data_IF_177631703524
#
_entry.id   IF_177631703524
#
_cell.length_a   1.000
_cell.length_b   1.000
_cell.length_c   1.000
_cell.angle_alpha   90.00
_cell.angle_beta   90.00
_cell.angle_gamma   90.00
#
_symmetry.space_group_name_H-M   'P 1'
#
loop_
_entity.id
_entity.type
_entity.pdbx_description
1 polymer ?
#
# COMPACT_ATOMS: atom_id res chain seq x y z
N UNK A 1 -48.64 -11.96 32.12
CA UNK A 1 -47.58 -10.66 32.06
C UNK A 1 -46.70 -10.91 30.99
N UNK A 2 -46.81 -10.19 29.76
CA UNK A 2 -46.07 -10.58 28.12
C UNK A 2 -44.73 -9.94 28.65
N UNK A 3 -43.63 -10.68 28.43
CA UNK A 3 -41.81 -10.90 27.98
C UNK A 3 -42.02 -10.64 26.44
N UNK A 4 -41.89 -8.83 26.45
CA UNK A 4 -41.57 -8.44 25.35
C UNK A 4 -40.36 -8.54 25.05
N UNK A 5 -39.72 -9.98 23.90
CA UNK A 5 -38.62 -9.96 22.80
C UNK A 5 -38.37 -9.02 22.20
N UNK A 6 -37.06 -8.43 22.39
CA UNK A 6 -36.79 -7.94 21.33
C UNK A 6 -36.38 -8.54 20.59
N UNK A 7 -37.25 -8.18 19.33
CA UNK A 7 -36.67 -8.81 17.94
C UNK A 7 -35.78 -8.59 17.57
N UNK A 8 -34.25 -9.13 17.07
CA UNK A 8 -33.05 -9.33 16.35
C UNK A 8 -33.48 -8.83 14.79
N UNK A 9 -33.56 -7.35 14.98
CA UNK A 9 -33.38 -6.42 13.72
C UNK A 9 -31.84 -6.67 13.63
N UNK A 10 -31.35 -7.48 12.78
CA UNK A 10 -30.29 -7.63 11.92
C UNK A 10 -30.49 -6.34 11.15
N UNK A 11 -29.55 -5.54 11.25
CA UNK A 11 -28.75 -4.52 11.31
C UNK A 11 -28.50 -4.54 9.37
N UNK A 12 -29.28 -4.75 8.66
CA UNK A 12 -28.92 -5.19 6.97
C UNK A 12 -28.94 -3.59 6.22
N UNK A 13 -27.82 -4.01 5.79
CA UNK A 13 -27.39 -2.83 4.82
C UNK A 13 -28.53 -1.52 4.57
N UNK A 14 -27.93 -0.47 5.26
CA UNK A 14 -28.94 0.53 4.76
C UNK A 14 -29.11 0.76 3.55
N UNK A 15 -29.91 0.66 2.67
CA UNK A 15 -30.23 0.89 1.69
C UNK A 15 -30.38 2.31 1.80
N UNK A 16 -29.47 3.05 1.42
CA UNK A 16 -29.49 4.26 0.27
C UNK A 16 -29.64 4.28 -0.73
N UNK A 17 -30.57 4.14 -1.52
CA UNK A 17 -30.84 3.93 -3.16
C UNK A 17 -30.55 5.51 -3.70
N UNK A 18 -29.36 5.70 -3.58
CA UNK A 18 -29.00 6.71 -4.49
C UNK A 18 -28.09 6.92 -5.62
N UNK A 19 -28.98 7.40 -6.72
CA UNK A 19 -28.13 6.63 -7.87
C UNK A 19 -26.99 7.28 -8.51
N UNK A 20 -26.33 8.54 -7.78
CA UNK A 20 -25.10 9.12 -7.49
C UNK A 20 -24.18 8.70 -6.64
N UNK A 21 -24.26 7.43 -6.33
CA UNK A 21 -22.86 7.01 -5.26
C UNK A 21 -21.64 6.90 -5.92
N UNK A 22 -20.52 6.91 -6.33
CA UNK A 22 -19.71 5.80 -7.09
C UNK A 22 -19.51 4.77 -6.06
N UNK A 23 -18.80 3.66 -7.11
CA UNK A 23 -18.24 2.56 -6.56
C UNK A 23 -17.30 1.89 -7.26
N UNK A 24 -16.53 1.06 -6.56
CA UNK A 24 -15.37 0.82 -6.70
C UNK A 24 -15.32 -0.47 -7.81
N UNK A 25 -14.95 -0.20 -8.97
CA UNK A 25 -15.28 -1.12 -10.55
C UNK A 25 -13.86 -1.97 -9.71
N UNK A 26 -14.61 -3.43 -10.26
CA UNK A 26 -13.51 -4.55 -10.16
C UNK A 26 -12.61 -4.71 -11.28
N UNK A 27 -13.37 -3.87 -12.59
CA UNK A 27 -12.80 -3.99 -13.92
C UNK A 27 -11.85 -3.38 -13.73
N UNK A 28 -12.14 -1.71 -13.44
CA UNK A 28 -11.03 -0.77 -13.16
C UNK A 28 -9.72 -1.00 -12.18
N UNK A 29 -10.00 -2.23 -11.34
CA UNK A 29 -8.61 -2.46 -10.40
C UNK A 29 -8.48 -3.87 -11.12
N UNK A 30 -8.65 -4.71 -11.68
CA UNK A 30 -7.90 -5.16 -12.62
C UNK A 30 -7.01 -4.46 -13.47
N UNK A 31 -7.85 -3.78 -14.42
CA UNK A 31 -6.88 -2.85 -15.31
C UNK A 31 -5.98 -2.32 -14.76
N UNK A 32 -5.91 -1.92 -13.32
CA UNK A 32 -4.39 -1.26 -12.76
C UNK A 32 -3.42 -2.90 -13.05
N UNK A 33 -3.59 -3.95 -13.34
CA UNK A 33 -2.90 -5.00 -13.37
C UNK A 33 -2.14 -5.19 -14.70
N UNK A 34 -2.16 -4.09 -15.54
CA UNK A 34 -1.76 -3.80 -17.19
C UNK A 34 -0.39 -3.67 -17.12
N UNK A 35 0.05 -3.07 -16.17
CA UNK A 35 1.14 -2.02 -15.66
C UNK A 35 2.42 -3.39 -15.58
N UNK A 36 1.94 -4.64 -15.34
CA UNK A 36 2.68 -6.30 -15.58
C UNK A 36 3.29 -6.30 -17.12
N UNK A 37 2.31 -6.82 -17.75
CA UNK A 37 2.97 -6.66 -19.25
C UNK A 37 3.25 -5.57 -19.53
N UNK A 38 2.58 -4.34 -19.75
CA UNK A 38 3.45 -3.39 -19.99
C UNK A 38 5.18 -2.93 -19.34
N UNK A 39 5.01 -3.44 -18.24
CA UNK A 39 6.56 -3.32 -17.47
C UNK A 39 7.43 -4.88 -18.49
N UNK A 40 6.92 -5.88 -18.58
CA UNK A 40 7.81 -6.99 -19.29
C UNK A 40 8.06 -6.66 -20.51
N UNK A 41 7.19 -5.89 -21.76
CA UNK A 41 7.50 -5.81 -23.02
C UNK A 41 8.60 -4.63 -22.78
N UNK A 42 8.43 -3.07 -22.11
CA UNK A 42 9.67 -2.46 -21.88
C UNK A 42 10.84 -3.10 -21.72
N UNK A 43 10.81 -4.20 -20.84
CA UNK A 43 11.64 -4.92 -20.15
C UNK A 43 12.70 -6.04 -21.53
N UNK A 44 12.03 -6.25 -22.44
CA UNK A 44 12.03 -6.70 -23.46
C UNK A 44 12.55 -6.21 -24.67
N UNK A 45 11.73 -5.13 -24.42
CA UNK A 45 11.98 -3.86 -26.15
C UNK A 45 13.47 -3.31 -25.43
N UNK A 46 13.92 -2.80 -24.49
CA UNK A 46 15.06 -2.42 -24.24
C UNK A 46 16.27 -3.58 -24.09
N UNK A 47 16.10 -4.66 -23.58
CA UNK A 47 17.00 -6.21 -24.26
C UNK A 47 17.20 -5.74 -25.72
N UNK A 48 16.21 -6.40 -26.73
CA UNK A 48 15.93 -6.08 -28.24
C UNK A 48 16.34 -5.52 -28.75
N UNK A 49 16.21 -4.47 -28.66
CA UNK A 49 16.15 -3.07 -29.64
C UNK A 49 17.02 -1.78 -29.10
N UNK A 50 16.87 -1.58 -27.71
CA UNK A 50 17.36 -0.28 -27.22
C UNK A 50 19.02 -0.76 -25.79
N UNK A 51 19.43 -2.11 -26.77
CA UNK A 51 20.58 -2.63 -25.51
C UNK A 51 20.93 -2.30 -24.51
N UNK A 52 19.64 -2.18 -23.70
CA UNK A 52 19.63 -2.07 -22.05
C UNK A 52 19.79 -0.93 -22.01
N UNK A 53 19.37 0.37 -22.79
CA UNK A 53 19.24 1.71 -21.82
C UNK A 53 18.52 2.04 -20.70
N UNK A 54 17.65 1.58 -20.95
CA UNK A 54 16.43 1.51 -19.17
C UNK A 54 16.86 1.07 -18.23
N UNK A 55 17.93 -0.47 -18.44
CA UNK A 55 18.20 -0.73 -17.29
C UNK A 55 19.99 0.18 -17.18
N UNK A 56 20.77 0.82 -17.62
CA UNK A 56 21.50 1.76 -17.70
C UNK A 56 21.07 2.85 -16.85
N UNK A 57 19.58 3.82 -17.65
CA UNK A 57 19.57 4.77 -16.96
C UNK A 57 18.34 4.66 -15.78
N UNK A 58 17.29 4.16 -15.81
CA UNK A 58 16.60 3.51 -14.35
C UNK A 58 16.73 3.87 -12.97
N UNK A 59 17.01 4.18 -12.14
CA UNK A 59 17.19 4.21 -10.71
C UNK A 59 17.64 2.40 -10.17
N UNK A 60 18.60 2.38 -9.82
CA UNK A 60 18.95 0.93 -9.63
C UNK A 60 19.13 0.87 -8.07
N UNK A 61 19.74 2.07 -7.87
CA UNK A 61 19.61 2.00 -6.36
C UNK A 61 18.59 2.82 -5.06
N UNK A 62 18.66 2.20 -4.21
CA UNK A 62 18.24 2.92 -2.88
C UNK A 62 17.58 4.55 -2.83
N UNK A 63 18.95 5.29 -2.71
CA UNK A 63 18.90 6.11 -3.39
C UNK A 63 18.17 7.24 -4.78
N UNK A 64 18.55 6.61 -5.50
CA UNK A 64 17.72 6.99 -6.56
C UNK A 64 16.11 6.79 -6.40
N UNK A 65 15.71 5.77 -5.91
CA UNK A 65 14.24 5.75 -5.47
C UNK A 65 13.55 6.54 -4.62
N UNK A 66 14.14 7.67 -4.23
CA UNK A 66 13.39 9.36 -3.67
C UNK A 66 12.44 9.47 -4.98
N UNK A 67 12.66 10.51 -5.97
CA UNK A 67 11.76 10.72 -6.80
C UNK A 67 10.60 9.54 -6.66
N UNK A 68 11.19 7.87 -6.67
CA UNK A 68 10.14 6.88 -6.58
C UNK A 68 9.37 7.28 -6.15
N UNK A 69 9.79 7.71 -4.25
CA UNK A 69 8.96 7.51 -3.03
C UNK A 69 8.04 9.07 -3.15
N UNK A 70 8.57 10.05 -3.75
CA UNK A 70 7.61 11.43 -3.64
C UNK A 70 6.79 10.79 -4.87
N UNK A 71 6.69 10.11 -5.89
CA UNK A 71 5.43 9.64 -6.99
C UNK A 71 4.87 8.64 -6.31
N UNK A 72 5.07 7.46 -5.89
CA UNK A 72 4.38 6.55 -5.27
C UNK A 72 4.99 5.60 -4.00
N UNK A 73 4.08 6.00 -3.31
CA UNK A 73 4.53 4.95 -1.74
C UNK A 73 4.40 6.41 -0.64
N UNK A 74 4.93 7.35 -0.62
CA UNK A 74 4.66 8.23 0.33
C UNK A 74 3.29 8.91 0.35
N UNK A 75 2.87 9.83 -0.61
CA UNK A 75 1.86 9.86 -0.91
C UNK A 75 0.19 9.53 -0.79
N UNK A 76 0.37 8.05 -1.19
CA UNK A 76 -0.90 7.39 -0.21
C UNK A 76 -0.65 7.08 0.63
N UNK A 77 0.38 7.25 1.82
CA UNK A 77 0.71 7.09 2.96
C UNK A 77 -0.14 8.55 3.87
N UNK A 78 0.30 9.16 3.29
CA UNK A 78 0.03 10.88 3.78
C UNK A 78 -1.64 10.96 3.57
N UNK A 79 -1.82 10.64 2.18
CA UNK A 79 -3.41 10.07 2.23
C UNK A 79 -4.32 9.51 2.89
N UNK A 80 -3.92 8.51 3.48
CA UNK A 80 -4.23 7.70 4.37
C UNK A 80 -4.50 8.72 5.57
N UNK A 81 -3.69 9.28 6.09
CA UNK A 81 -3.14 10.48 6.92
C UNK A 81 -3.97 11.07 7.50
N UNK A 82 -4.01 11.85 5.86
CA UNK A 82 -5.20 12.89 5.72
C UNK A 82 -6.56 12.26 6.27
N UNK A 83 -6.73 11.40 5.56
CA UNK A 83 -8.41 10.88 5.58
C UNK A 83 -8.42 10.47 6.94
N UNK A 84 -7.60 9.88 7.55
CA UNK A 84 -8.14 9.96 9.41
C UNK A 84 -7.69 11.00 10.36
N UNK A 85 -7.01 11.92 9.98
CA UNK A 85 -7.23 13.26 10.81
C UNK A 85 -8.24 14.46 10.29
N UNK A 86 -8.46 14.03 9.05
CA UNK A 86 -9.34 15.27 8.61
C UNK A 86 -10.61 15.28 8.95
N UNK A 87 -11.19 13.63 9.67
CA UNK A 87 -12.49 13.52 9.89
C UNK A 87 -12.55 13.34 11.35
N UNK A 88 -13.25 13.71 12.18
CA UNK A 88 -12.69 13.94 13.97
C UNK A 88 -13.67 12.55 14.25
N UNK A 89 -14.35 12.24 13.49
CA UNK A 89 -15.24 10.73 13.98
C UNK A 89 -14.45 9.59 14.04
N UNK A 90 -13.26 9.55 12.85
CA UNK A 90 -12.53 8.43 12.94
C UNK A 90 -11.74 8.46 13.86
N UNK A 91 -10.97 9.45 14.31
CA UNK A 91 -10.06 9.82 15.13
C UNK A 91 -10.70 9.36 16.85
N UNK A 92 -11.97 9.65 16.91
CA UNK A 92 -12.33 9.64 18.14
C UNK A 92 -12.72 7.69 18.09
N UNK A 93 -13.39 7.21 17.20
CA UNK A 93 -13.56 5.94 16.59
C UNK A 93 -12.56 4.92 17.44
N UNK A 94 -11.21 5.45 16.47
CA UNK A 94 -10.15 4.57 16.77
C UNK A 94 -8.95 5.38 17.58
N UNK A 95 -9.19 5.94 18.69
CA UNK A 95 -8.26 7.27 19.27
C UNK A 95 -7.10 6.13 20.21
N UNK A 96 -7.93 5.32 21.07
CA UNK A 96 -7.08 3.75 21.97
C UNK A 96 -6.36 3.36 20.85
N UNK A 97 -6.52 2.55 19.47
CA UNK A 97 -5.90 1.85 18.81
C UNK A 97 -4.72 2.90 18.34
N UNK A 98 -4.93 3.93 18.12
CA UNK A 98 -3.68 5.19 17.47
C UNK A 98 -3.15 5.55 18.50
N UNK A 99 -3.18 5.57 19.90
CA UNK A 99 -2.25 5.71 20.78
C UNK A 99 -1.56 4.48 21.11
N UNK A 100 -2.04 3.55 21.55
CA UNK A 100 -1.47 2.21 21.54
C UNK A 100 0.07 1.88 20.42
N UNK A 101 -0.73 2.11 19.16
CA UNK A 101 0.40 2.06 18.24
C UNK A 101 1.20 2.75 17.80
N UNK A 102 1.29 4.57 18.81
CA UNK A 102 2.41 5.50 18.68
C UNK A 102 2.95 4.95 19.69
N UNK A 103 2.39 4.29 20.82
CA UNK A 103 3.40 4.03 21.67
C UNK A 103 4.35 2.93 21.68
N UNK A 104 4.14 1.89 20.91
CA UNK A 104 4.69 1.07 20.46
C UNK A 104 5.21 1.73 18.91
N UNK A 105 4.99 2.13 18.60
CA UNK A 105 6.08 2.62 17.28
C UNK A 105 7.31 3.56 18.09
N UNK A 106 7.29 4.59 19.26
CA UNK A 106 8.40 4.77 19.27
C UNK A 106 8.86 4.22 20.59
N UNK A 107 8.49 3.32 21.51
CA UNK A 107 9.37 2.17 22.12
C UNK A 107 9.73 1.35 21.09
N UNK A 108 9.38 0.74 19.88
CA UNK A 108 9.73 -0.12 19.29
C UNK A 108 11.52 0.40 18.32
N UNK A 109 10.93 1.71 17.75
CA UNK A 109 11.93 2.64 16.84
C UNK A 109 12.48 3.35 17.99
N UNK A 110 12.31 4.32 19.27
CA UNK A 110 13.32 4.84 19.69
C UNK A 110 13.72 4.00 20.52
N UNK A 111 13.52 3.09 21.64
CA UNK A 111 13.87 2.40 22.13
C UNK A 111 14.84 1.17 21.72
N UNK A 112 14.00 0.32 20.42
CA UNK A 112 14.43 -0.61 20.28
C UNK A 112 15.71 -0.36 19.17
N UNK A 113 15.92 0.87 18.47
CA UNK A 113 16.62 1.01 17.91
C UNK A 113 18.58 1.38 18.84
N UNK A 114 18.62 1.60 20.17
CA UNK A 114 19.13 1.45 20.61
C UNK A 114 20.00 0.01 21.03
N UNK A 115 19.10 -0.90 20.53
CA UNK A 115 19.65 -2.35 21.37
C UNK A 115 19.42 -3.34 19.85
N UNK A 116 19.07 -2.54 18.97
CA UNK A 116 18.86 -3.69 17.77
C UNK A 116 19.34 -3.38 16.62
N UNK A 117 20.22 -4.03 16.35
CA UNK A 117 20.95 -3.47 14.67
C UNK A 117 20.26 -2.76 13.70
N UNK A 118 20.80 -2.11 12.80
CA UNK A 118 19.79 -1.37 11.93
C UNK A 118 19.67 -2.49 10.46
N UNK A 119 20.16 -2.97 10.39
CA UNK A 119 19.39 -4.29 9.68
C UNK A 119 18.03 -5.75 9.68
N UNK A 120 18.44 -5.45 11.04
CA UNK A 120 17.15 -6.45 12.23
C UNK A 120 15.74 -5.34 11.66
N UNK A 121 16.10 -3.98 12.46
CA UNK A 121 15.04 -3.42 11.84
C UNK A 121 14.91 -3.06 10.65
N UNK A 122 15.56 -2.74 9.63
CA UNK A 122 14.75 -2.75 8.78
C UNK A 122 14.25 -3.92 7.48
N UNK A 123 14.91 -5.52 8.06
CA UNK A 123 14.48 -6.40 7.51
C UNK A 123 12.82 -6.83 8.37
N UNK A 124 12.59 -5.83 9.40
CA UNK A 124 11.29 -6.29 10.23
C UNK A 124 10.19 -5.15 9.52
N UNK A 125 10.93 -3.80 9.52
CA UNK A 125 10.25 -2.61 8.72
C UNK A 125 9.78 -3.28 7.02
N UNK A 126 10.80 -3.84 6.25
CA UNK A 126 10.66 -4.11 4.83
C UNK A 126 9.40 -5.74 5.09
N UNK A 127 9.84 -6.69 6.13
CA UNK A 127 8.78 -7.62 6.11
C UNK A 127 7.29 -7.22 6.29
N UNK A 128 7.05 -6.29 7.16
CA UNK A 128 5.68 -5.36 7.36
C UNK A 128 5.29 -4.58 5.67
N UNK A 129 6.39 -4.00 5.22
CA UNK A 129 5.54 -3.39 4.37
C UNK A 129 5.25 -4.38 3.15
N UNK A 130 5.99 -5.00 2.96
CA UNK A 130 6.07 -6.48 1.85
C UNK A 130 4.30 -7.16 2.15
N UNK A 131 4.57 -7.51 3.55
CA UNK A 131 3.51 -8.18 3.67
C UNK A 131 1.96 -7.12 3.86
N UNK A 132 2.14 -6.03 3.77
CA UNK A 132 0.65 -5.00 4.07
C UNK A 132 0.51 -4.95 2.31
N UNK A 133 1.44 -4.88 1.80
CA UNK A 133 1.24 -4.49 0.81
C UNK A 133 0.39 -5.68 -0.88
N UNK A 134 0.94 -6.93 -0.79
CA UNK A 134 0.47 -8.15 -1.06
C UNK A 134 -0.86 -8.65 0.17
N UNK A 135 -1.05 -8.59 1.15
CA UNK A 135 -1.99 -8.61 1.18
C UNK A 135 -3.55 -7.91 1.35
N UNK A 136 -2.87 -6.87 1.02
CA UNK A 136 -4.50 -5.87 0.51
C UNK A 136 -4.53 -6.23 -0.99
N UNK A 137 -3.57 -6.49 -1.88
CA UNK A 137 -3.97 -6.75 -2.83
C UNK A 137 -4.94 -8.28 -3.12
N UNK A 138 -3.64 -9.22 -2.64
CA UNK A 138 -4.99 -10.76 -2.18
C UNK A 138 -6.34 -10.35 -1.50
N UNK A 139 -5.92 -9.44 -0.70
CA UNK A 139 -7.26 -8.96 0.61
C UNK A 139 -8.39 -8.94 -0.73
N UNK A 140 -8.60 -7.56 -0.98
CA UNK A 140 -9.11 -7.27 -2.34
C UNK A 140 -10.12 -8.17 -3.11
N UNK A 141 -9.00 -9.07 -3.66
CA UNK A 141 -9.61 -10.42 -4.42
C UNK A 141 -10.25 -11.56 -3.48
N UNK A 142 -10.03 -11.31 -2.50
CA UNK A 142 -10.97 -12.68 -1.48
C UNK A 142 -12.16 -12.39 -1.78
N UNK A 143 -13.08 -11.48 -2.04
CA UNK A 143 -14.35 -11.22 -2.51
C UNK A 143 -14.92 -12.12 -3.57
N UNK A 144 -13.90 -12.21 -4.81
CA UNK A 144 -14.16 -12.46 -6.03
C UNK A 144 -14.16 -14.25 -6.29
N UNK A 145 -12.79 -14.56 -6.11
CA UNK A 145 -12.30 -16.32 -5.62
C UNK A 145 -12.87 -17.03 -4.62
N UNK A 146 -13.07 -16.28 -3.70
CA UNK A 146 -13.90 -17.12 -2.26
C UNK A 146 -12.95 -18.04 -2.51
N UNK A 147 -11.41 -18.39 -1.96
CA UNK A 147 -10.74 -19.40 -1.76
C UNK A 147 -11.15 -19.63 -0.16
N UNK A 148 -10.82 -20.98 0.33
CA UNK A 148 -10.87 -21.69 1.63
C UNK A 148 -9.80 -20.88 2.35
N UNK A 149 -9.99 -20.63 3.40
CA UNK A 149 -8.84 -19.94 4.34
C UNK A 149 -7.79 -20.65 4.60
N UNK A 150 -7.37 -22.00 4.55
CA UNK A 150 -5.41 -22.79 4.42
C UNK A 150 -5.40 -22.42 3.43
N UNK A 151 -5.95 -21.97 1.45
CA UNK A 151 -5.26 -22.09 1.12
C UNK A 151 -5.30 -20.69 0.52
N UNK A 152 -6.20 -19.50 0.76
CA UNK A 152 -6.36 -18.44 1.00
C UNK A 152 -4.92 -18.18 1.59
N UNK A 153 -4.37 -18.16 3.17
CA UNK A 153 -3.10 -18.09 3.68
C UNK A 153 -2.15 -18.63 3.23
N UNK A 154 -1.45 -19.91 2.56
CA UNK A 154 -0.86 -20.49 1.80
C UNK A 154 -0.43 -19.66 0.70
N UNK A 155 -1.51 -18.99 -0.08
CA UNK A 155 -1.18 -18.27 -1.19
C UNK A 155 -0.76 -16.52 -0.92
N UNK A 156 -1.02 -16.42 0.23
CA UNK A 156 -0.61 -15.32 0.89
C UNK A 156 0.59 -15.12 1.53
N UNK A 157 1.22 -16.29 2.04
CA UNK A 157 2.54 -16.34 2.49
C UNK A 157 3.70 -16.79 1.97
N UNK A 158 2.91 -17.49 0.98
CA UNK A 158 3.98 -17.82 -0.49
C UNK A 158 4.49 -16.48 -1.04
N UNK A 159 3.63 -15.64 -1.34
CA UNK A 159 3.64 -14.29 -2.14
C UNK A 159 4.36 -13.48 -1.00
N UNK A 160 4.28 -12.92 -0.05
CA UNK A 160 4.63 -12.30 0.73
C UNK A 160 6.32 -12.84 1.18
N UNK A 161 6.48 -14.16 1.58
CA UNK A 161 7.62 -14.36 1.26
C UNK A 161 8.55 -14.45 0.44
N UNK A 162 8.37 -15.03 -1.01
CA UNK A 162 9.06 -14.39 -2.28
C UNK A 162 9.00 -12.96 -2.59
N UNK A 163 7.56 -11.98 -1.89
CA UNK A 163 8.47 -10.50 -1.96
C UNK A 163 9.20 -9.95 -1.67
N UNK A 164 9.62 -10.66 -0.20
CA UNK A 164 10.20 -10.14 0.72
C UNK A 164 11.84 -10.72 0.28
N UNK A 165 12.24 -11.46 -0.12
CA UNK A 165 13.51 -12.06 -0.38
C UNK A 165 13.77 -11.03 -1.45
N UNK A 166 12.84 -11.06 -2.32
CA UNK A 166 13.16 -9.70 -3.75
C UNK A 166 13.14 -8.84 -3.32
N UNK A 167 12.96 -7.95 -2.15
CA UNK A 167 12.55 -6.60 -1.50
C UNK A 167 14.14 -6.33 -0.88
N UNK A 168 14.70 -7.74 -0.10
CA UNK A 168 15.73 -7.70 0.52
C UNK A 168 16.73 -7.60 -0.51
N UNK A 169 16.62 -8.60 -1.28
CA UNK A 169 18.06 -8.40 -3.20
C UNK A 169 17.90 -7.18 -3.46
N UNK A 170 16.99 -6.14 -3.52
CA UNK A 170 16.86 -5.14 -4.40
C UNK A 170 17.90 -4.10 -3.55
N UNK A 171 17.33 -3.69 -1.82
CA UNK A 171 17.00 -3.02 -1.48
C UNK A 171 18.70 -2.88 -0.52
N UNK A 172 19.20 -4.00 -0.53
CA UNK A 172 19.91 -4.51 0.78
C UNK A 172 21.06 -4.53 -0.74
N UNK A 173 20.97 -5.03 -1.77
CA UNK A 173 22.13 -5.52 -2.75
C UNK A 173 23.29 -5.04 -2.73
N UNK A 174 23.68 -3.66 -2.46
CA UNK A 174 24.99 -3.10 -1.68
C UNK A 174 25.77 -3.71 -0.77
N UNK A 175 25.47 -4.11 0.57
CA UNK A 175 25.33 -5.02 1.55
C UNK A 175 25.05 -6.33 1.74
N UNK A 176 25.09 -7.34 0.50
CA UNK A 176 25.05 -8.59 0.37
C UNK A 176 26.23 -9.05 -0.85
N UNK A 177 26.60 -10.32 0.07
CA UNK A 177 27.90 -10.93 -1.09
C UNK A 177 27.15 -11.52 -2.17
N UNK A 178 28.01 -12.18 -2.79
CA UNK A 178 27.23 -12.32 -4.44
C UNK A 178 27.05 -13.84 -3.97
N UNK A 179 27.35 -14.45 -3.20
CA UNK A 179 26.95 -15.95 -2.66
C UNK A 179 25.41 -15.08 -1.87
N UNK A 180 25.31 -14.71 -1.32
CA UNK A 180 24.06 -14.13 -0.47
C UNK A 180 22.41 -13.78 -1.52
N UNK A 181 23.09 -12.85 -2.56
CA UNK A 181 22.56 -12.60 -3.53
C UNK A 181 22.14 -13.70 -4.70
N UNK A 182 22.73 -14.77 -4.74
CA UNK A 182 22.25 -15.92 -5.54
C UNK A 182 21.37 -16.75 -4.33
N UNK A 183 21.81 -16.83 -3.04
CA UNK A 183 20.40 -18.05 -2.50
C UNK A 183 19.14 -17.07 -2.44
N UNK A 184 19.36 -15.52 -2.37
CA UNK A 184 18.41 -15.09 -2.12
C UNK A 184 17.41 -15.12 -3.69
N UNK A 185 17.93 -15.19 -4.78
CA UNK A 185 17.72 -15.33 -6.11
C UNK A 185 17.05 -16.93 -5.95
N UNK A 186 17.73 -17.99 -5.83
CA UNK A 186 17.06 -19.27 -5.48
C UNK A 186 16.12 -19.87 -4.81
N UNK A 187 15.70 -19.01 -3.51
CA UNK A 187 15.15 -19.18 -2.89
C UNK A 187 13.76 -18.67 -3.30
N UNK A 188 13.37 -17.18 -3.57
CA UNK A 188 12.81 -16.66 -4.18
C UNK A 188 12.02 -17.02 -5.20
N UNK A 189 12.95 -18.31 -6.68
CA UNK A 189 13.07 -18.86 -7.75
C UNK A 189 11.43 -20.22 -6.97
N UNK A 190 12.39 -20.36 -5.80
CA UNK A 190 11.77 -21.92 -5.50
C UNK A 190 10.26 -21.46 -4.87
N UNK A 191 10.02 -20.07 -3.99
CA UNK A 191 8.73 -19.78 -3.50
C UNK A 191 8.00 -19.59 -4.66
N UNK A 192 8.60 -18.87 -5.85
CA UNK A 192 7.73 -18.32 -6.64
C UNK A 192 7.06 -19.88 -8.09
N UNK A 193 7.76 -21.02 -8.32
CA UNK A 193 7.57 -21.83 -8.24
C UNK A 193 6.18 -22.61 -7.91
N UNK A 194 6.11 -22.49 -5.94
CA UNK A 194 5.62 -22.44 -5.25
C UNK A 194 4.39 -22.42 -5.16
N UNK A 195 4.03 -20.64 -5.76
CA UNK A 195 3.10 -19.70 -6.06
C UNK A 195 2.74 -20.14 -6.71
N UNK A 196 3.04 -20.97 -8.04
CA UNK A 196 2.80 -21.03 -9.31
C UNK A 196 1.76 -22.65 -9.12
N UNK A 197 2.32 -23.38 -8.21
CA UNK A 197 1.17 -24.75 -8.27
C UNK A 197 0.41 -24.33 -7.11
N UNK A 198 0.68 -23.75 -5.77
CA UNK A 198 -0.64 -23.31 -5.22
C UNK A 198 -1.73 -22.31 -5.92
N UNK A 199 -1.63 -21.31 -7.33
CA UNK A 199 -2.27 -21.32 -7.46
C UNK A 199 -3.15 -22.08 -8.61
N UNK A 200 -2.35 -22.78 -9.39
CA UNK A 200 -2.81 -24.08 -9.90
C UNK A 200 -3.82 -25.04 -9.06
N UNK A 201 -3.54 -24.83 -7.63
CA UNK A 201 -4.67 -25.19 -6.71
C UNK A 201 -5.93 -24.66 -6.51
N UNK A 202 -5.38 -23.34 -6.19
CA UNK A 202 -6.26 -22.11 -6.49
C UNK A 202 -7.30 -22.51 -7.56
N UNK A 203 -7.34 -22.23 -8.52
CA UNK A 203 -8.19 -22.29 -9.79
C UNK A 203 -9.18 -23.75 -9.49
N UNK A 204 -9.40 -24.78 -9.08
CA UNK A 204 -10.57 -25.69 -8.42
C UNK A 204 -11.82 -25.39 -7.68
N UNK A 205 -11.19 -23.92 -6.94
CA UNK A 205 -12.09 -23.13 -5.89
C UNK A 205 -12.66 -22.63 -6.86
N UNK A 206 -11.97 -21.64 -8.09
CA UNK A 206 -12.65 -20.06 -8.53
C UNK A 206 -13.39 -20.83 -9.70
N UNK A 207 -14.56 -20.19 -9.34
CA UNK A 207 -15.78 -20.79 -9.85
C UNK A 207 -16.08 -19.74 -11.27
N UNK A 208 -15.47 -18.29 -11.40
CA UNK A 208 -16.22 -16.80 -12.05
C UNK A 208 -14.67 -16.56 -12.68
N UNK A 209 -14.71 -16.34 -13.88
CA UNK A 209 -13.81 -15.73 -14.88
C UNK A 209 -12.85 -14.48 -14.31
N UNK A 210 -13.62 -13.83 -13.92
CA UNK A 210 -13.04 -12.27 -12.82
C UNK A 210 -12.02 -12.86 -11.54
N UNK A 211 -12.80 -13.50 -10.86
CA UNK A 211 -12.27 -14.13 -9.86
C UNK A 211 -10.48 -14.97 -10.47
N UNK A 212 -10.36 -16.01 -11.47
CA UNK A 212 -9.76 -16.20 -12.48
C UNK A 212 -8.32 -15.36 -12.22
N UNK A 213 -8.66 -14.37 -13.02
CA UNK A 213 -8.14 -12.83 -13.81
C UNK A 213 -7.26 -12.72 -12.47
N UNK A 214 -8.09 -12.14 -11.53
CA UNK A 214 -7.60 -11.64 -10.38
C UNK A 214 -6.70 -12.63 -9.40
N UNK A 215 -6.98 -13.68 -9.75
CA UNK A 215 -6.13 -14.58 -9.03
C UNK A 215 -4.54 -14.49 -9.45
N UNK A 216 -4.57 -14.95 -11.45
CA UNK A 216 -3.41 -14.70 -11.85
C UNK A 216 -2.76 -13.41 -11.89
N UNK A 217 -3.23 -12.26 -11.65
CA UNK A 217 -3.23 -11.00 -12.13
C UNK A 217 -2.29 -10.70 -10.56
N UNK A 218 -2.91 -11.27 -9.41
CA UNK A 218 -1.92 -10.73 -8.43
C UNK A 218 -0.76 -12.00 -8.45
N UNK A 219 -0.73 -13.18 -9.26
CA UNK A 219 0.69 -14.37 -9.04
C UNK A 219 1.47 -13.41 -10.06
N UNK A 220 1.07 -13.04 -11.29
CA UNK A 220 1.65 -12.53 -11.79
C UNK A 220 2.50 -10.94 -11.45
N UNK A 221 1.96 -10.31 -10.40
CA UNK A 221 2.65 -9.18 -10.08
C UNK A 221 3.88 -10.15 -9.33
N UNK A 222 4.29 -10.69 -8.30
CA UNK A 222 5.34 -11.22 -7.80
C UNK A 222 5.68 -11.80 -8.65
N UNK A 223 5.16 -13.17 -9.62
CA UNK A 223 6.26 -13.82 -10.74
C UNK A 223 7.03 -12.64 -11.46
N UNK A 224 6.56 -11.69 -11.88
CA UNK A 224 6.91 -10.63 -13.10
C UNK A 224 8.48 -9.81 -12.02
N UNK A 225 7.61 -9.48 -10.75
CA UNK A 225 8.92 -8.70 -9.79
C UNK A 225 9.67 -9.52 -9.68
N UNK A 226 9.83 -11.04 -8.97
CA UNK A 226 11.24 -11.52 -9.22
C UNK A 226 11.48 -11.78 -10.81
N UNK A 227 11.23 -11.83 -11.62
CA UNK A 227 11.46 -11.88 -12.95
C UNK A 227 12.55 -10.78 -14.06
N UNK A 228 11.80 -9.49 -13.57
CA UNK A 228 12.69 -8.11 -13.30
C UNK A 228 13.92 -8.02 -12.37
N UNK A 229 13.80 -8.69 -11.17
CA UNK A 229 14.71 -8.39 -9.79
C UNK A 229 16.02 -9.06 -10.71
N UNK A 230 15.56 -10.58 -11.09
CA UNK A 230 16.92 -11.28 -11.46
C UNK A 230 17.43 -10.37 -13.18
N UNK A 231 16.44 -9.93 -13.92
CA UNK A 231 16.93 -9.19 -14.93
C UNK A 231 17.79 -7.90 -14.44
N UNK A 232 17.79 -7.68 -13.64
CA UNK A 232 18.24 -6.89 -12.81
C UNK A 232 17.39 -5.13 -13.05
N UNK A 233 16.29 -5.34 -13.86
CA UNK A 233 15.26 -4.24 -14.10
C UNK A 233 14.92 -3.88 -12.43
N UNK A 234 15.74 -3.29 -11.51
CA UNK A 234 14.78 -3.42 -10.22
C UNK A 234 13.90 -2.17 -9.74
N UNK A 235 13.82 -0.88 -10.67
CA UNK A 235 13.11 0.06 -10.82
C UNK A 235 11.79 -0.37 -11.43
N UNK A 236 11.87 -1.51 -12.30
CA UNK A 236 10.12 -1.69 -12.78
C UNK A 236 9.81 -2.76 -12.04
N UNK A 237 10.78 -3.81 -11.38
CA UNK A 237 10.56 -4.58 -10.50
C UNK A 237 9.46 -4.07 -9.34
N UNK A 238 10.14 -2.79 -8.32
CA UNK A 238 9.53 -2.20 -7.45
C UNK A 238 8.21 -1.44 -8.11
N UNK A 239 7.87 -1.02 -9.28
CA UNK A 239 6.84 -0.03 -9.81
C UNK A 239 5.72 -1.01 -9.65
N UNK A 240 5.65 -2.04 -10.74
CA UNK A 240 4.55 -3.16 -10.40
C UNK A 240 3.81 -3.19 -9.83
N UNK A 241 4.03 -3.92 -8.07
CA UNK A 241 3.88 -4.07 -7.14
C UNK A 241 3.09 -2.77 -6.79
N UNK A 242 4.11 -1.62 -6.24
CA UNK A 242 3.46 -0.48 -5.57
C UNK A 242 2.46 0.14 -6.87
N UNK A 243 2.21 0.60 -8.06
CA UNK A 243 1.24 1.01 -9.31
C UNK A 243 0.18 0.65 -8.45
N UNK A 244 -0.11 -0.73 -8.84
CA UNK A 244 -0.94 -1.36 -8.44
C UNK A 244 -2.05 -1.18 -7.14
N UNK A 245 -1.06 -0.95 -5.69
CA UNK A 245 -0.87 -0.88 -4.55
C UNK A 245 -1.58 0.01 -4.39
N UNK A 246 -0.75 1.52 -4.73
CA UNK A 246 -1.29 2.88 -3.90
C UNK A 246 -2.04 3.48 -5.25
N UNK A 247 -2.37 2.88 -6.46
CA UNK A 247 -3.38 3.39 -6.66
C UNK A 247 -4.98 2.73 -6.66
N UNK A 248 -4.82 1.21 -6.18
CA UNK A 248 -5.96 0.30 -5.51
C UNK A 248 -6.37 1.67 -3.96
N UNK A 249 -5.78 1.76 -3.42
CA UNK A 249 -5.74 2.56 -2.27
C UNK A 249 -6.42 3.80 -2.64
N UNK A 250 -6.12 4.51 -3.25
CA UNK A 250 -6.61 5.59 -3.58
C UNK A 250 -7.63 6.06 -4.68
N UNK A 251 -8.02 5.02 -5.49
CA UNK A 251 -9.45 4.61 -5.49
C UNK A 251 -10.26 4.44 -4.31
N UNK A 252 -10.10 3.59 -3.33
CA UNK A 252 -11.11 3.74 -2.54
C UNK A 252 -11.02 4.81 -1.30
N UNK A 253 -9.85 5.73 -1.47
CA UNK A 253 -10.28 6.52 -0.45
C UNK A 253 -10.71 8.06 -1.33
N UNK A 254 -10.81 7.80 -2.83
CA UNK A 254 -11.53 8.85 -3.54
C UNK A 254 -13.35 8.63 -3.64
N UNK A 255 -13.04 7.40 -4.25
CA UNK A 255 -14.74 6.78 -3.75
C UNK A 255 -15.56 6.98 -2.34
N UNK A 256 -14.64 6.64 -1.29
CA UNK A 256 -15.13 7.34 0.30
C UNK A 256 -15.48 8.74 -0.12
N UNK A 257 -14.35 9.47 -0.19
CA UNK A 257 -14.61 11.08 0.00
C UNK A 257 -15.64 11.58 -0.95
N UNK A 258 -16.06 10.93 -1.93
CA UNK A 258 -16.93 11.67 -3.13
C UNK A 258 -18.41 10.90 -2.49
N UNK A 259 -18.51 9.95 -1.94
CA UNK A 259 -19.67 9.38 -1.66
C UNK A 259 -20.19 10.21 -0.26
N UNK A 260 -19.46 10.68 0.75
CA UNK A 260 -18.98 11.30 2.08
C UNK A 260 -19.38 12.55 1.97
N UNK A 261 -18.85 13.58 0.67
CA UNK A 261 -18.27 14.61 0.60
C UNK A 261 -19.18 15.34 -0.13
N UNK A 262 -19.65 14.54 -1.26
CA UNK A 262 -20.05 15.11 -2.47
C UNK A 262 -21.18 16.20 -2.75
N UNK A 263 -22.20 15.47 -1.67
CA UNK A 263 -23.87 16.85 -1.50
C UNK A 263 -23.29 17.13 -0.92
N UNK A 264 -22.55 17.12 0.91
CA UNK A 264 -22.40 18.35 1.47
C UNK A 264 -21.28 18.16 2.31
N UNK A 265 -20.08 18.81 1.71
CA UNK A 265 -18.97 18.61 3.06
C UNK A 265 -18.82 18.86 4.29
N UNK A 266 -18.50 17.60 4.87
CA UNK A 266 -18.49 17.83 6.55
C UNK A 266 -17.39 17.95 7.49
N UNK A 267 -15.86 18.20 6.37
CA UNK A 267 -14.99 18.43 6.71
C UNK A 267 -14.19 19.64 6.54
N UNK A 268 -13.48 20.48 7.23
CA UNK A 268 -12.85 21.85 6.87
C UNK A 268 -12.18 22.03 5.23
N UNK A 269 -11.64 20.29 4.94
CA UNK A 269 -10.69 20.44 3.82
C UNK A 269 -11.72 20.28 2.18
N UNK A 270 -12.92 19.23 2.66
CA UNK A 270 -13.57 19.17 1.29
C UNK A 270 -14.75 20.83 1.44
N UNK A 271 -14.97 21.79 2.77
CA UNK A 271 -15.63 22.78 3.00
C UNK A 271 -15.02 24.08 2.11
N UNK A 272 -13.87 24.09 1.97
CA UNK A 272 -12.25 24.79 1.50
C UNK A 272 -12.16 24.44 -0.21
N UNK A 273 -11.81 23.10 0.01
CA UNK A 273 -12.22 22.92 -1.69
C UNK A 273 -13.96 23.33 -2.74
N UNK A 274 -14.28 23.15 -2.24
CA UNK A 274 -16.37 23.39 -2.69
C UNK A 274 -16.36 25.01 -2.44
N UNK A 275 -15.67 26.00 -1.95
CA UNK A 275 -15.46 27.18 -2.20
C UNK A 275 -14.62 27.28 -3.42
N UNK A 276 -13.28 26.81 -4.03
CA UNK A 276 -12.43 27.28 -4.69
C UNK A 276 -12.68 26.38 -6.17
N UNK A 277 -14.00 25.37 -6.26
CA UNK A 277 -14.91 24.75 -7.14
C UNK A 277 -13.80 23.53 -7.82
N UNK A 278 -12.98 22.98 -6.32
CA UNK A 278 -12.73 22.02 -6.72
C UNK A 278 -13.03 20.73 -6.87
N UNK A 279 -13.28 19.67 -8.14
CA UNK A 279 -13.42 18.25 -7.97
C UNK A 279 -13.07 17.74 -6.73
N UNK A 280 -13.86 16.96 -6.10
CA UNK A 280 -13.58 16.26 -4.29
C UNK A 280 -13.00 15.42 -5.45
N UNK A 281 -12.53 14.68 -6.15
CA UNK A 281 -12.18 13.61 -6.97
C UNK A 281 -10.48 13.85 -6.88
N UNK A 282 -10.00 15.04 -6.93
CA UNK A 282 -8.77 15.31 -6.86
C UNK A 282 -8.01 15.98 -5.62
N UNK A 283 -9.09 16.52 -4.91
CA UNK A 283 -8.60 17.00 -3.25
C UNK A 283 -7.88 15.98 -2.71
N UNK A 284 -7.84 14.92 -2.12
CA UNK A 284 -7.15 13.91 -1.36
C UNK A 284 -5.96 13.66 -2.03
N UNK A 285 -6.06 13.29 -3.80
CA UNK A 285 -4.64 12.72 -4.51
C UNK A 285 -3.74 14.09 -4.48
N UNK A 286 -4.54 15.47 -4.89
CA UNK A 286 -3.33 16.71 -4.90
C UNK A 286 -2.73 17.26 -3.37
N UNK A 287 -3.72 17.24 -2.42
CA UNK A 287 -3.14 17.52 -0.73
C UNK A 287 -1.93 16.25 -0.49
N UNK A 288 -2.31 15.16 -0.91
CA UNK A 288 -1.30 13.88 -0.27
C UNK A 288 -0.13 14.04 -1.02
N UNK A 289 -0.03 14.43 -1.90
CA UNK A 289 1.16 15.04 -3.13
C UNK A 289 1.93 15.88 -2.54
N UNK A 290 0.52 17.44 -2.60
CA UNK A 290 1.68 18.57 -2.29
C UNK A 290 2.38 18.04 -0.88
N UNK A 291 2.00 17.68 0.26
CA UNK A 291 2.29 17.36 1.39
C UNK A 291 3.51 16.48 1.13
N UNK A 292 3.16 15.63 0.30
CA UNK A 292 4.44 14.16 0.85
C UNK A 292 5.65 15.25 -0.04
N UNK A 293 5.73 15.86 -0.78
CA UNK A 293 6.82 16.77 -1.81
C UNK A 293 6.88 17.47 -0.72
N UNK A 294 6.31 18.12 0.14
CA UNK A 294 6.62 19.14 1.19
C UNK A 294 7.84 19.25 2.14
N UNK A 295 7.30 17.49 2.96
CA UNK A 295 7.81 17.42 3.83
C UNK A 295 8.76 16.54 3.23
N UNK A 296 9.45 15.52 1.69
CA UNK A 296 10.33 14.94 1.65
C UNK A 296 11.56 15.77 1.13
N UNK A 297 10.41 17.25 0.20
CA UNK A 297 11.78 17.77 -0.24
C UNK A 297 12.81 19.03 0.87
N UNK A 298 11.51 19.46 1.82
CA UNK A 298 12.07 20.62 2.93
C UNK A 298 12.05 20.05 4.36
N UNK A 299 11.29 19.06 4.39
CA UNK A 299 10.92 19.18 5.83
C UNK A 299 12.13 18.87 6.91
N UNK A 300 13.04 18.29 6.23
CA UNK A 300 14.32 17.65 7.29
C UNK A 300 14.86 19.14 7.48
N UNK A 301 15.03 19.88 6.61
CA UNK A 301 15.92 21.78 6.52
C UNK A 301 15.12 22.43 7.43
N UNK A 302 13.38 22.19 7.27
CA UNK A 302 12.56 23.29 8.04
C UNK A 302 12.66 22.85 9.42
N UNK A 303 12.77 21.55 9.93
CA UNK A 303 13.43 21.15 11.14
C UNK A 303 14.47 21.46 11.92
N UNK A 304 15.86 21.56 10.78
CA UNK A 304 16.99 21.84 11.24
C UNK A 304 17.05 23.08 11.62
N UNK A 305 15.88 23.76 10.53
CA UNK A 305 16.50 25.55 10.69
C UNK A 305 15.51 26.09 12.36
N UNK A 306 14.33 25.37 12.76
CA UNK A 306 13.94 25.37 13.75
C UNK A 306 14.56 24.84 14.93
N UNK A 307 15.31 24.19 14.71
CA UNK A 307 15.98 23.29 15.93
C UNK A 307 17.30 24.23 16.26
N UNK A 308 18.13 24.41 14.90
CA UNK A 308 19.30 25.27 15.41
C UNK A 308 19.01 26.36 16.04
N UNK A 309 18.15 27.25 15.06
CA UNK A 309 17.20 28.43 16.11
C UNK A 309 16.93 28.42 17.06
N UNK A 310 16.48 27.67 17.59
CA UNK A 310 15.54 27.52 19.17
C UNK A 310 16.62 26.64 20.20
N UNK A 311 17.41 25.74 20.03
CA UNK A 311 18.52 24.93 19.97
C UNK A 311 19.81 24.77 20.38
N UNK A 312 20.40 25.48 19.29
CA UNK A 312 21.62 25.33 18.97
C UNK A 312 21.79 23.85 18.66
N UNK A 313 20.81 22.95 17.87
CA UNK A 313 20.78 21.47 17.95
C UNK A 313 20.09 21.25 16.03
N UNK A 314 21.22 20.30 15.48
CA UNK A 314 20.44 19.65 14.23
C UNK A 314 19.80 17.94 14.55
N UNK A 315 18.93 17.80 13.94
CA UNK A 315 18.35 16.64 13.87
C UNK A 315 18.13 15.86 12.54
N UNK A 316 19.16 15.12 12.39
CA UNK A 316 19.41 14.61 11.47
C UNK A 316 18.20 13.37 10.71
N UNK A 317 17.31 13.85 9.73
CA UNK A 317 16.46 12.60 8.96
C UNK A 317 15.45 12.51 9.68
N UNK A 318 14.59 13.94 10.95
CA UNK A 318 13.73 14.08 11.43
C UNK A 318 12.26 13.55 10.62
N UNK A 319 12.45 14.22 9.81
CA UNK A 319 10.98 14.30 8.94
C UNK A 319 11.20 12.93 7.81
N UNK A 320 12.53 12.68 7.25
CA UNK A 320 12.49 11.39 6.23
C UNK A 320 12.39 10.39 6.70
N UNK A 321 12.94 9.99 7.75
CA UNK A 321 13.17 8.85 8.57
C UNK A 321 12.33 8.55 9.76
N UNK A 322 11.47 9.85 10.41
CA UNK A 322 11.45 9.57 11.65
C UNK A 322 9.73 9.90 11.24
N UNK A 323 9.42 10.92 10.93
CA UNK A 323 7.89 11.55 10.56
C UNK A 323 7.59 10.32 9.42
N UNK A 324 8.06 10.45 8.34
CA UNK A 324 7.40 9.71 7.35
C UNK A 324 7.61 8.02 7.68
N UNK A 325 8.21 7.89 8.32
CA UNK A 325 8.39 5.91 8.84
C UNK A 325 7.29 5.78 9.40
N UNK A 326 6.98 6.67 10.70
CA UNK A 326 5.73 6.97 11.69
C UNK A 326 4.61 6.69 11.00
N UNK A 327 4.18 7.45 9.70
CA UNK A 327 2.89 7.54 9.09
C UNK A 327 2.88 6.08 8.12
N UNK A 328 3.82 5.58 7.93
CA UNK A 328 3.96 4.81 7.57
C UNK A 328 3.47 3.26 8.22
N UNK A 329 4.52 3.70 9.27
CA UNK A 329 3.62 1.96 10.25
C UNK A 329 2.58 2.43 10.35
N UNK A 330 1.91 3.53 10.83
CA UNK A 330 0.61 3.88 11.62
C UNK A 330 -0.33 3.66 10.37
N UNK A 331 -0.43 3.48 9.27
CA UNK A 331 -0.74 3.76 7.72
C UNK A 331 -0.95 1.98 7.62
N UNK A 332 0.30 0.87 7.73
CA UNK A 332 -0.03 -0.20 7.47
C UNK A 332 -1.13 -0.75 8.67
N UNK A 333 -0.87 -0.63 10.05
CA UNK A 333 -1.46 -0.91 10.71
C UNK A 333 -3.17 -0.67 10.95
N UNK A 334 -3.32 0.81 10.41
CA UNK A 334 -4.89 1.14 10.16
C UNK A 334 -5.70 0.78 9.17
N UNK A 335 -4.88 0.37 8.05
CA UNK A 335 -5.54 -0.36 7.16
C UNK A 335 -5.85 -1.77 7.76
N UNK A 336 -5.33 -2.56 7.88
CA UNK A 336 -5.40 -3.70 8.63
C UNK A 336 -7.23 -3.90 9.36
N UNK A 337 -7.56 -2.48 9.34
CA UNK A 337 -9.33 -2.63 10.35
C UNK A 337 -9.87 -1.62 9.42
N UNK A 338 -9.34 -0.37 8.98
CA UNK A 338 -10.30 0.60 8.43
C UNK A 338 -11.27 0.26 7.36
N UNK A 339 -10.64 -0.82 6.45
CA UNK A 339 -11.67 -1.68 5.57
C UNK A 339 -12.47 -2.32 5.34
N UNK A 340 -12.51 -3.07 6.88
CA UNK A 340 -13.18 -4.35 7.46
C UNK A 340 -15.00 -3.95 7.73
N UNK A 341 -15.79 -5.04 7.28
CA UNK A 341 -17.38 -4.81 7.91
C UNK A 341 -17.00 -4.13 9.03
N UNK A 342 -18.49 -2.80 9.00
CA UNK A 342 -18.95 -2.56 10.21
C UNK A 342 -17.99 -1.39 11.07
N UNK A 343 -16.89 -1.02 10.24
CA UNK A 343 -16.06 0.45 10.08
C UNK A 343 -16.66 1.32 9.30
N UNK A 344 -16.29 2.83 10.39
CA UNK A 344 -16.91 4.01 9.52
C UNK A 344 -16.63 4.28 8.33
N UNK A 345 -15.49 3.74 8.06
CA UNK A 345 -14.88 4.22 6.72
C UNK A 345 -15.74 3.00 5.44
N UNK A 346 -16.04 1.86 5.76
CA UNK A 346 -16.57 0.82 4.95
C UNK A 346 -18.03 1.33 4.71
N UNK A 347 -18.76 1.91 5.05
CA UNK A 347 -20.41 2.31 5.15
C UNK A 347 -20.13 3.79 3.65
N UNK A 348 -18.78 4.26 2.77
CA UNK A 348 -19.13 4.91 1.58
C UNK A 348 -18.80 4.50 0.66
N UNK A 349 -18.25 3.01 0.74
CA UNK A 349 -17.35 1.94 -0.39
C UNK A 349 -19.02 1.37 -0.76
N UNK A 350 -19.11 0.91 -1.94
CA UNK A 350 -20.07 0.01 -2.76
C UNK A 350 -19.31 -0.47 -3.56
N UNK A 351 -19.60 -1.51 -4.04
CA UNK A 351 -18.50 -2.21 -5.04
C UNK A 351 -19.52 -3.06 -6.61
N UNK A 352 -18.82 -2.18 -7.74
CA UNK A 352 -19.42 -2.77 -8.87
C UNK A 352 -18.41 -3.67 -9.94
N UNK A 353 -18.91 -4.26 -10.59
CA UNK A 353 -18.75 -5.51 -11.43
C UNK A 353 -17.89 -4.99 -12.85
#
# INVERSE_FOLDING_TARGET
MSATTISDKALSAQDIPDGNQLSVSFRLLLGLYAIIPLCLLLQLFDGWFWQGFLQHNLPSSPKQFLLFQIIFGTPHIVASSILLVSNTEYLKFYKLKLILMTVAIITAFGVGSLFIPYKALYVTVAAWTVYHVLKQQLGVGRGLYRLPDWVFYLLLWLSVTAGLFVYIGIFLKNSLDVQQLEWIKLVSGSLCVGLICSALLCERYVTTQSGRCFLWSNVLLVLSTFYLFVQQYYFLAILVPRLVHDATAYIFYVVHDYNKHHRQPQNSMYRYAARCHLPIVIVLPLCSFALAFVLQSYGDSAVNAVTEFFFGMEINKAITLGLLGYLALMHYYTEAFTWKQGSPYRRFIAFSK
#
